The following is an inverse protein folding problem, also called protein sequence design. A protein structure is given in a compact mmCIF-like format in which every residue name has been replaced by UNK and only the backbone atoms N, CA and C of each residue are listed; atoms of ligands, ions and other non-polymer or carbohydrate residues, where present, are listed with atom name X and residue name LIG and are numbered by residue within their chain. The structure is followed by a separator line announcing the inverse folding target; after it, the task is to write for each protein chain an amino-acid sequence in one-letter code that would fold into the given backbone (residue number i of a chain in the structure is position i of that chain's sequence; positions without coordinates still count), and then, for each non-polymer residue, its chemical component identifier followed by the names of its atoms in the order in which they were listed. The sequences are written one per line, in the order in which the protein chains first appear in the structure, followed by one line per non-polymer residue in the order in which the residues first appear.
data_IF_854792118422
#
_entry.id   IF_854792118422
#
_cell.length_a   1.000
_cell.length_b   1.000
_cell.length_c   1.000
_cell.angle_alpha   90.00
_cell.angle_beta   90.00
_cell.angle_gamma   90.00
#
_symmetry.space_group_name_H-M   'P 1'
#
loop_
_entity.id
_entity.type
_entity.pdbx_description
1 polymer ?
#
# COMPACT_ATOMS: atom_id res chain seq x y z
N UNK A 1 -34.68 30.00 -35.06
CA UNK A 1 -33.57 29.96 -34.06
C UNK A 1 -33.80 27.90 -33.36
N UNK A 2 -32.52 27.29 -33.30
CA UNK A 2 -32.31 25.54 -32.75
C UNK A 2 -31.06 25.94 -32.11
N UNK A 3 -30.77 25.96 -31.16
CA UNK A 3 -29.63 25.79 -30.85
C UNK A 3 -28.95 24.53 -30.61
N UNK A 4 -28.01 24.37 -31.55
CA UNK A 4 -27.55 22.98 -31.55
C UNK A 4 -26.34 22.76 -30.12
N UNK A 5 -26.79 21.70 -29.78
CA UNK A 5 -26.08 21.53 -28.20
C UNK A 5 -24.39 20.75 -28.56
N UNK A 6 -23.51 21.25 -28.80
CA UNK A 6 -22.30 20.15 -28.74
C UNK A 6 -22.16 19.63 -27.40
N UNK A 7 -21.79 18.22 -27.39
CA UNK A 7 -21.78 17.51 -25.95
C UNK A 7 -20.90 17.92 -26.00
N UNK A 8 -19.88 17.91 -24.33
CA UNK A 8 -18.68 18.59 -23.99
C UNK A 8 -17.21 17.61 -24.49
N UNK A 9 -16.65 18.39 -24.81
CA UNK A 9 -15.42 17.01 -25.15
C UNK A 9 -14.69 16.37 -24.32
N UNK A 10 -14.20 15.98 -24.20
CA UNK A 10 -13.91 14.64 -23.11
C UNK A 10 -12.21 15.37 -23.33
N UNK A 11 -12.34 16.02 -21.60
CA UNK A 11 -10.82 16.09 -21.35
C UNK A 11 -9.87 15.22 -21.30
N UNK A 12 -8.86 15.75 -22.22
CA UNK A 12 -7.90 15.18 -22.46
C UNK A 12 -7.01 15.06 -21.32
N UNK A 13 -6.47 13.78 -20.97
CA UNK A 13 -5.45 13.43 -19.91
C UNK A 13 -4.54 14.93 -19.35
N UNK A 14 -4.72 15.27 -18.71
CA UNK A 14 -3.36 17.04 -18.83
C UNK A 14 -2.77 16.08 -18.07
N UNK A 15 -1.15 15.91 -18.77
CA UNK A 15 0.12 15.49 -19.53
C UNK A 15 0.37 14.09 -18.24
N UNK A 16 0.66 13.41 -19.17
CA UNK A 16 1.33 11.84 -18.74
C UNK A 16 2.49 12.28 -17.84
N UNK A 17 3.48 13.15 -17.59
CA UNK A 17 4.37 13.92 -16.85
C UNK A 17 3.84 13.82 -15.50
N UNK A 18 2.72 14.42 -15.30
CA UNK A 18 1.99 14.45 -13.58
C UNK A 18 2.05 12.73 -13.52
N UNK A 19 1.32 11.95 -14.42
CA UNK A 19 0.70 10.90 -14.00
C UNK A 19 1.87 10.16 -13.64
N UNK A 20 3.20 10.17 -14.19
CA UNK A 20 3.95 8.68 -14.19
C UNK A 20 4.79 9.95 -12.62
N UNK A 21 4.65 10.98 -12.55
CA UNK A 21 5.60 11.83 -11.25
C UNK A 21 4.31 10.78 -10.34
N UNK A 22 3.48 11.26 -10.13
CA UNK A 22 2.04 10.55 -9.09
C UNK A 22 2.69 9.37 -8.91
N UNK A 23 2.59 8.48 -9.85
CA UNK A 23 3.13 7.02 -9.29
C UNK A 23 3.95 6.75 -9.23
N UNK A 24 4.70 7.51 -9.62
CA UNK A 24 6.38 7.33 -9.19
C UNK A 24 6.59 7.56 -7.38
N UNK A 25 5.85 8.55 -7.10
CA UNK A 25 5.74 9.05 -5.67
C UNK A 25 4.71 8.08 -4.64
N UNK A 26 4.11 7.23 -5.13
CA UNK A 26 2.99 6.67 -4.91
C UNK A 26 4.32 5.32 -4.76
N UNK A 27 4.84 4.54 -5.39
CA UNK A 27 5.73 3.49 -5.55
C UNK A 27 6.57 4.06 -4.45
N UNK A 28 7.09 5.02 -4.37
CA UNK A 28 8.38 5.30 -2.85
C UNK A 28 7.90 5.28 -1.99
N UNK A 29 6.44 5.71 -1.76
CA UNK A 29 5.69 5.72 -0.44
C UNK A 29 5.30 4.37 0.02
N UNK A 30 5.22 3.49 -1.29
CA UNK A 30 4.59 1.94 -1.01
C UNK A 30 6.04 1.10 -0.50
N UNK A 31 6.91 1.26 -1.20
CA UNK A 31 8.52 1.18 -0.64
C UNK A 31 8.97 1.23 0.80
N UNK A 32 8.90 2.56 0.90
CA UNK A 32 9.00 2.86 2.60
C UNK A 32 8.35 2.33 3.18
N UNK A 33 7.18 2.47 3.12
CA UNK A 33 6.12 1.55 4.15
C UNK A 33 6.64 0.09 4.37
N UNK A 34 6.98 -0.53 3.64
CA UNK A 34 7.25 -1.80 3.36
C UNK A 34 8.43 -2.30 4.12
N UNK A 35 9.88 -1.62 3.62
CA UNK A 35 10.79 -1.38 4.88
C UNK A 35 10.73 -1.04 5.86
N UNK A 36 9.52 0.00 6.58
CA UNK A 36 9.71 0.17 7.88
C UNK A 36 8.89 -1.05 8.53
N UNK A 37 7.87 -1.20 7.96
CA UNK A 37 7.88 -2.95 8.38
C UNK A 37 8.29 -4.21 8.76
N UNK A 38 9.32 -4.21 7.71
CA UNK A 38 10.14 -5.18 7.35
C UNK A 38 11.13 -5.29 8.84
N UNK A 39 11.59 -3.87 9.06
CA UNK A 39 12.53 -3.19 10.20
C UNK A 39 12.09 -3.26 11.39
N UNK A 40 10.74 -3.24 12.05
CA UNK A 40 9.87 -3.10 13.02
C UNK A 40 9.28 -4.62 13.26
N UNK A 41 9.86 -5.13 12.30
CA UNK A 41 9.75 -7.46 12.87
C UNK A 41 10.73 -7.61 12.99
N UNK A 42 10.48 -8.81 14.14
CA UNK A 42 11.85 -9.48 14.49
C UNK A 42 12.41 -10.09 13.86
N UNK A 43 13.58 -10.07 14.05
CA UNK A 43 14.64 -10.65 12.82
C UNK A 43 14.43 -11.91 12.22
N UNK A 44 14.03 -13.27 13.12
CA UNK A 44 13.48 -14.70 12.53
C UNK A 44 12.01 -14.28 11.60
N UNK A 45 11.69 -13.34 11.71
CA UNK A 45 9.99 -12.74 10.67
C UNK A 45 10.32 -12.24 9.72
N UNK A 46 11.53 -11.44 9.16
CA UNK A 46 11.83 -11.07 8.46
C UNK A 46 12.14 -11.70 6.66
N UNK A 47 12.22 -12.49 7.08
CA UNK A 47 12.51 -13.79 5.86
C UNK A 47 11.34 -14.31 5.62
N UNK A 48 9.66 -14.38 6.15
CA UNK A 48 8.49 -14.56 5.90
C UNK A 48 7.91 -13.23 5.40
N UNK A 49 8.79 -11.98 5.64
CA UNK A 49 7.11 -10.77 4.95
C UNK A 49 7.99 -10.40 3.41
N UNK A 50 7.27 -11.07 2.75
CA UNK A 50 7.35 -10.67 1.19
C UNK A 50 6.72 -9.02 0.66
N UNK A 51 5.84 -8.44 1.53
CA UNK A 51 5.74 -7.42 0.88
C UNK A 51 4.59 -6.23 2.06
N UNK A 52 4.22 -5.70 1.19
CA UNK A 52 2.90 -4.62 1.96
C UNK A 52 2.43 -3.95 0.73
N UNK A 53 0.93 -3.60 0.96
CA UNK A 53 0.05 -2.91 0.31
C UNK A 53 -1.14 -1.96 1.30
N UNK A 54 -0.87 -0.53 0.99
CA UNK A 54 -1.55 -0.25 1.53
C UNK A 54 -2.87 0.77 0.97
N UNK A 55 -4.06 0.31 0.80
CA UNK A 55 -5.08 0.73 0.54
C UNK A 55 -5.61 2.38 1.19
N UNK A 56 -6.24 3.04 0.23
CA UNK A 56 -6.82 4.19 0.85
C UNK A 56 -7.91 4.16 1.68
N UNK A 57 -8.67 3.40 1.61
CA UNK A 57 -9.09 2.97 3.24
C UNK A 57 -8.69 2.95 4.24
N UNK A 58 -7.08 2.35 4.17
CA UNK A 58 -6.43 2.55 5.79
C UNK A 58 -6.27 0.90 5.80
N UNK A 59 -6.38 -0.31 4.89
CA UNK A 59 -6.50 -1.17 5.17
C UNK A 59 -4.59 -1.77 4.72
N UNK A 60 -3.96 -2.44 5.25
CA UNK A 60 -2.90 -2.77 5.24
C UNK A 60 -2.50 -3.89 4.75
N UNK A 61 -2.55 -3.99 3.57
CA UNK A 61 -2.21 -5.87 3.28
C UNK A 61 -0.93 -6.18 3.37
N UNK A 62 -0.71 -7.35 4.46
CA UNK A 62 1.09 -7.88 4.39
C UNK A 62 0.76 -8.98 3.95
N UNK A 63 2.27 -9.58 3.14
CA UNK A 63 1.78 -10.38 1.80
C UNK A 63 3.02 -11.50 2.96
N UNK A 64 3.14 -12.84 3.13
CA UNK A 64 3.79 -13.53 3.64
C UNK A 64 4.21 -14.30 2.25
N UNK A 65 5.76 -14.79 2.75
CA UNK A 65 6.33 -15.65 1.89
C UNK A 65 5.63 -17.48 1.85
N UNK A 66 5.39 -17.55 3.01
CA UNK A 66 4.71 -18.89 3.26
C UNK A 66 3.57 -18.78 4.36
N UNK A 67 2.77 -20.17 4.38
CA UNK A 67 1.75 -20.04 5.32
C UNK A 67 2.06 -20.21 6.64
N UNK A 68 2.73 -20.74 6.82
CA UNK A 68 3.99 -20.94 8.13
C UNK A 68 4.22 -19.54 8.80
N UNK A 69 4.81 -19.00 7.64
CA UNK A 69 4.90 -17.14 8.05
C UNK A 69 3.96 -16.39 8.41
N UNK A 70 2.59 -16.63 7.76
CA UNK A 70 1.27 -15.97 7.92
C UNK A 70 0.79 -16.14 9.29
N UNK A 71 0.86 -17.27 9.81
CA UNK A 71 0.42 -17.58 10.91
C UNK A 71 1.15 -16.90 11.83
N UNK A 72 2.68 -16.70 11.97
CA UNK A 72 3.82 -15.97 12.67
C UNK A 72 3.49 -14.16 12.70
N UNK A 73 3.23 -13.63 11.12
CA UNK A 73 2.74 -12.35 11.53
C UNK A 73 1.95 -11.54 11.79
N UNK A 74 0.53 -12.45 11.90
CA UNK A 74 -0.52 -11.99 12.10
C UNK A 74 -0.27 -12.06 14.04
N UNK A 75 0.76 -12.26 14.59
CA UNK A 75 0.66 -11.93 16.35
C UNK A 75 1.66 -10.61 16.11
N UNK A 76 2.62 -10.32 14.83
CA UNK A 76 2.95 -8.69 14.58
C UNK A 76 2.23 -7.80 14.06
N UNK A 77 0.57 -8.36 13.85
CA UNK A 77 -0.31 -7.09 13.38
C UNK A 77 -0.37 -6.27 14.36
N UNK A 78 -0.17 -5.90 15.44
CA UNK A 78 -0.65 -4.61 16.28
C UNK A 78 0.67 -4.30 16.21
N UNK A 79 1.85 -4.81 16.56
CA UNK A 79 3.11 -4.05 16.01
C UNK A 79 3.52 -3.08 14.36
N UNK A 80 3.04 -3.94 14.06
CA UNK A 80 3.12 -3.35 12.18
C UNK A 80 2.05 -1.99 12.35
N UNK A 81 0.76 -2.41 12.88
CA UNK A 81 -0.49 -1.00 13.01
C UNK A 81 0.64 0.05 13.86
N UNK A 82 0.76 0.00 14.97
CA UNK A 82 1.72 0.98 15.60
C UNK A 82 2.59 1.25 15.10
N UNK A 83 4.14 0.80 14.17
CA UNK A 83 4.58 1.27 13.92
C UNK A 83 4.70 2.07 12.56
N UNK A 84 3.61 1.66 11.19
CA UNK A 84 2.65 2.43 10.11
C UNK A 84 2.09 3.63 10.68
N UNK A 85 1.51 3.21 11.88
CA UNK A 85 0.72 4.95 12.86
C UNK A 85 1.90 6.18 13.15
N UNK A 86 3.11 5.33 13.66
CA UNK A 86 3.89 6.59 14.10
C UNK A 86 4.84 6.70 12.78
N UNK A 87 5.06 6.13 11.84
CA UNK A 87 5.25 6.42 10.63
C UNK A 87 4.66 7.08 9.45
N UNK A 88 3.61 7.66 9.87
CA UNK A 88 2.51 8.99 9.43
C UNK A 88 1.35 8.11 8.63
N UNK A 89 1.19 6.55 8.44
CA UNK A 89 0.26 6.22 7.56
C UNK A 89 -0.61 5.77 8.51
N UNK A 90 -2.34 6.11 7.72
CA UNK A 90 -3.02 5.82 8.33
C UNK A 90 -3.76 4.52 8.06
N UNK A 91 -2.96 3.53 8.92
CA UNK A 91 -3.59 2.13 8.88
C UNK A 91 -4.69 2.32 10.12
N UNK A 92 -5.69 1.28 9.63
CA UNK A 92 -7.23 1.20 10.08
C UNK A 92 -7.35 -0.93 10.75
N UNK A 93 -6.55 -1.14 9.54
CA UNK A 93 -6.49 -2.46 9.92
C UNK A 93 -5.83 -3.15 9.11
N UNK A 94 -5.02 -4.36 9.36
CA UNK A 94 -3.75 -5.17 9.03
C UNK A 94 -4.26 -6.10 8.73
N UNK A 95 -4.31 -7.27 7.93
CA UNK A 95 -4.33 -8.32 6.95
C UNK A 95 -3.43 -9.11 6.53
N UNK A 96 -3.01 -10.32 6.87
CA UNK A 96 -2.32 -10.98 6.12
C UNK A 96 -2.53 -12.21 5.31
N UNK A 97 -2.36 -12.12 4.10
CA UNK A 97 -2.01 -13.04 3.10
C UNK A 97 -0.89 -13.60 2.36
N UNK A 98 -0.96 -14.84 2.12
CA UNK A 98 0.15 -15.11 1.20
C UNK A 98 0.55 -14.26 -0.06
N UNK A 99 1.81 -14.31 -0.02
CA UNK A 99 2.28 -14.10 -1.78
C UNK A 99 2.10 -15.30 -2.44
N UNK A 100 1.33 -14.99 -3.71
CA UNK A 100 1.02 -15.80 -4.45
C UNK A 100 2.24 -15.92 -5.69
#
# INVERSE_FOLDING_TARGET
MRTNRTPPRRSRPETLGSALGDLSEQARDQVALAKLLRESLQPGLRAGFAGSDLDPGGTLTVFAAAPEWAARLRFEAGNMEQAAGNGGWPVRRVRIRLAL
#
